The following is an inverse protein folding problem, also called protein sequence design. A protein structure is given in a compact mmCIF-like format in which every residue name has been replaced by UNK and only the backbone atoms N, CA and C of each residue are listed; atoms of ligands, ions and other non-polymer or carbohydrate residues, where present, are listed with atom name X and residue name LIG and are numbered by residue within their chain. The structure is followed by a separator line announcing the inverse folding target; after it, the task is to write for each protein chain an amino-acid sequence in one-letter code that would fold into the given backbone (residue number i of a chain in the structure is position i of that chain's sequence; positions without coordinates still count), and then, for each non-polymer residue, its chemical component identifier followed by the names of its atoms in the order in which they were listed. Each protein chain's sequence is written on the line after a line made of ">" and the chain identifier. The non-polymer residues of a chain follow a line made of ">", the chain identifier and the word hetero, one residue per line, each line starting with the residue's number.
data_IF_845833014421
#
_entry.id   IF_845833014421
#
_cell.length_a   1.000
_cell.length_b   1.000
_cell.length_c   1.000
_cell.angle_alpha   90.00
_cell.angle_beta   90.00
_cell.angle_gamma   90.00
#
_symmetry.space_group_name_H-M   'P 1'
#
loop_
_entity.id
_entity.type
_entity.pdbx_description
1 polymer ?
#
# COMPACT_ATOMS: atom_id res chain seq x y z
N UNK A 1 23.92 7.81 13.63
CA UNK A 1 23.75 5.93 14.07
C UNK A 1 24.87 5.28 13.37
N UNK A 2 25.20 5.62 12.15
CA UNK A 2 26.10 5.08 11.02
C UNK A 2 27.49 4.80 11.57
N UNK A 3 28.04 6.29 11.73
CA UNK A 3 29.21 6.53 13.01
C UNK A 3 29.36 5.70 14.12
N UNK A 4 27.73 5.37 15.16
CA UNK A 4 28.35 4.32 15.59
C UNK A 4 28.36 2.62 15.54
N UNK A 5 27.08 2.69 14.38
CA UNK A 5 27.98 1.00 13.52
C UNK A 5 29.47 0.89 13.77
N UNK A 6 30.00 1.76 12.72
CA UNK A 6 31.13 1.48 12.85
C UNK A 6 32.12 1.37 13.50
N UNK A 7 32.01 1.66 14.30
CA UNK A 7 33.19 1.73 15.69
C UNK A 7 32.57 0.90 15.99
N UNK A 8 31.49 0.02 16.72
CA UNK A 8 31.15 -0.56 17.07
C UNK A 8 31.88 -2.50 16.63
N UNK A 9 31.42 -2.45 15.53
CA UNK A 9 32.02 -3.26 14.19
C UNK A 9 33.71 -3.73 14.22
N UNK A 10 33.94 -1.90 14.34
CA UNK A 10 35.45 -2.23 14.21
C UNK A 10 36.06 -2.34 15.50
N UNK A 11 35.86 -1.81 16.59
CA UNK A 11 36.52 -2.43 17.85
C UNK A 11 36.84 -4.12 18.01
N UNK A 12 34.91 -4.30 17.58
CA UNK A 12 35.11 -5.88 17.44
C UNK A 12 36.15 -6.55 16.50
N UNK A 13 36.39 -6.20 15.15
CA UNK A 13 36.78 -6.44 14.35
C UNK A 13 38.36 -6.89 14.81
N UNK A 14 38.73 -5.51 15.06
CA UNK A 14 40.08 -5.06 15.86
C UNK A 14 40.44 -6.24 16.46
N UNK A 15 39.56 -6.35 17.36
CA UNK A 15 40.19 -7.32 18.71
C UNK A 15 39.60 -9.21 18.56
N UNK A 16 38.89 -9.42 17.33
CA UNK A 16 39.03 -10.51 17.04
C UNK A 16 39.67 -11.14 15.97
N UNK A 17 40.06 -10.57 15.00
CA UNK A 17 41.10 -10.02 13.62
C UNK A 17 42.14 -10.27 13.99
N UNK A 18 42.79 -9.12 15.00
CA UNK A 18 44.02 -8.36 14.94
C UNK A 18 43.93 -7.53 14.07
N UNK A 19 43.02 -6.94 13.27
CA UNK A 19 42.98 -5.85 12.37
C UNK A 19 43.20 -4.35 12.87
N UNK A 20 44.41 -3.81 12.61
CA UNK A 20 44.86 -2.83 13.35
C UNK A 20 44.95 -1.22 12.49
N UNK A 21 45.13 -1.42 11.11
CA UNK A 21 45.33 -0.79 9.91
C UNK A 21 44.81 -0.12 8.57
N UNK A 22 43.29 -0.81 9.04
CA UNK A 22 42.43 -0.70 7.60
C UNK A 22 41.63 0.58 8.23
N UNK A 23 41.47 1.57 8.91
CA UNK A 23 40.89 2.23 10.04
C UNK A 23 40.05 3.21 9.15
N UNK A 24 40.97 3.87 8.21
CA UNK A 24 40.35 4.57 6.36
C UNK A 24 39.66 3.95 5.63
N UNK A 25 40.02 2.56 5.32
CA UNK A 25 39.10 1.94 4.40
C UNK A 25 37.37 1.81 5.03
N UNK A 26 37.72 1.01 6.36
CA UNK A 26 36.23 0.56 6.89
C UNK A 26 35.29 1.63 7.52
N UNK A 27 36.11 3.19 7.66
CA UNK A 27 35.20 4.13 7.71
C UNK A 27 35.12 5.02 6.79
N UNK A 28 35.53 4.52 5.71
CA UNK A 28 35.20 5.14 4.35
C UNK A 28 33.76 4.60 3.86
N UNK A 29 34.66 3.45 4.05
CA UNK A 29 33.49 2.31 3.50
C UNK A 29 31.92 2.16 4.03
N UNK A 30 31.71 2.74 5.19
CA UNK A 30 30.56 2.73 5.72
C UNK A 30 29.78 4.07 6.02
N UNK A 31 30.89 5.16 5.65
CA UNK A 31 30.21 6.75 4.92
C UNK A 31 29.78 6.88 3.95
N UNK A 32 30.41 6.20 3.01
CA UNK A 32 30.75 6.38 1.43
C UNK A 32 29.63 5.69 0.89
N UNK A 33 28.70 4.24 1.38
CA UNK A 33 28.19 3.49 1.08
C UNK A 33 26.85 3.86 1.82
N UNK A 34 26.61 4.96 2.74
CA UNK A 34 24.88 4.88 2.82
C UNK A 34 25.36 6.62 2.36
N UNK A 35 26.18 7.61 1.92
CA UNK A 35 26.04 9.01 1.35
C UNK A 35 25.91 9.09 0.11
N UNK A 36 26.74 7.79 -0.56
CA UNK A 36 27.05 7.99 -2.33
C UNK A 36 25.10 7.37 -2.75
N UNK A 37 24.65 6.48 -1.89
CA UNK A 37 23.65 5.57 -2.10
C UNK A 37 22.09 6.47 -2.18
N UNK A 38 22.11 7.03 -1.36
CA UNK A 38 20.62 7.70 -1.68
C UNK A 38 20.72 9.06 -3.04
N UNK A 39 21.81 9.17 -3.79
CA UNK A 39 22.19 9.99 -4.80
C UNK A 39 22.48 9.33 -6.24
N UNK A 40 21.80 7.94 -6.36
CA UNK A 40 22.13 7.04 -7.24
C UNK A 40 21.79 7.26 -8.67
N UNK A 41 22.42 8.15 -9.16
CA UNK A 41 22.23 8.63 -10.77
C UNK A 41 23.69 7.62 -11.61
N UNK A 42 24.69 8.10 -11.14
CA UNK A 42 25.89 7.82 -11.86
C UNK A 42 27.00 7.46 -11.12
N UNK A 43 27.20 6.27 -9.86
CA UNK A 43 28.32 5.14 -10.11
C UNK A 43 28.00 3.60 -9.88
N UNK A 44 27.38 3.23 -10.60
CA UNK A 44 27.31 1.84 -10.33
C UNK A 44 28.74 0.62 -10.77
N UNK A 45 29.41 1.16 -11.51
CA UNK A 45 30.37 0.32 -12.20
C UNK A 45 31.90 -0.25 -10.88
N UNK A 46 32.19 1.35 -10.14
CA UNK A 46 33.18 1.53 -9.75
C UNK A 46 32.50 1.19 -7.91
N UNK A 47 31.18 1.15 -7.72
CA UNK A 47 30.92 0.58 -6.53
C UNK A 47 30.95 -0.96 -6.69
N UNK A 48 30.41 -1.34 -7.45
CA UNK A 48 30.83 -3.09 -7.68
C UNK A 48 32.11 -3.44 -7.36
N UNK A 49 32.99 -2.99 -8.59
CA UNK A 49 34.82 -3.37 -7.93
C UNK A 49 34.61 -3.51 -6.78
N UNK A 50 34.81 -2.45 -6.14
CA UNK A 50 34.98 -2.47 -4.79
C UNK A 50 34.36 -3.14 -4.23
N UNK A 51 32.96 -3.55 -4.05
CA UNK A 51 31.99 -4.73 -3.43
C UNK A 51 32.99 -6.06 -3.72
N UNK A 52 32.93 -6.26 -4.85
CA UNK A 52 34.34 -7.66 -5.41
C UNK A 52 35.36 -7.97 -4.55
N UNK A 53 35.74 -6.97 -4.14
CA UNK A 53 37.44 -6.36 -3.44
C UNK A 53 37.15 -7.12 -2.11
N UNK A 54 35.87 -6.19 -1.43
CA UNK A 54 35.92 -6.73 0.06
C UNK A 54 35.50 -7.86 0.58
N UNK A 55 34.32 -8.54 -0.74
CA UNK A 55 33.93 -9.74 -0.12
C UNK A 55 34.87 -10.66 0.29
N UNK A 56 36.06 -10.56 -0.54
CA UNK A 56 36.90 -11.14 -0.05
C UNK A 56 37.95 -11.33 1.17
N UNK A 57 37.64 -10.18 1.93
CA UNK A 57 38.35 -10.20 2.84
C UNK A 57 38.36 -10.89 4.00
N UNK A 58 38.92 -11.57 4.57
CA UNK A 58 38.81 -12.24 5.82
C UNK A 58 37.74 -12.02 6.82
N UNK A 59 37.93 -10.87 7.46
CA UNK A 59 36.82 -10.16 8.32
C UNK A 59 35.50 -10.07 7.76
N UNK A 60 35.67 -10.10 6.10
CA UNK A 60 33.45 -9.78 5.88
C UNK A 60 33.06 -11.21 5.52
N UNK A 61 34.16 -11.88 5.82
CA UNK A 61 33.86 -13.58 5.68
C UNK A 61 33.38 -13.89 6.57
N UNK A 62 34.26 -13.18 7.85
CA UNK A 62 33.89 -13.82 9.35
C UNK A 62 32.57 -12.91 9.61
N UNK A 63 31.92 -11.35 8.92
CA UNK A 63 31.30 -10.92 9.32
C UNK A 63 29.88 -11.64 8.86
N UNK A 64 29.56 -12.24 7.97
CA UNK A 64 29.01 -12.84 6.83
C UNK A 64 28.61 -14.28 7.36
N UNK A 65 29.41 -14.80 8.11
CA UNK A 65 29.10 -16.43 9.04
C UNK A 65 28.69 -15.90 10.31
N UNK A 66 29.13 -14.93 11.02
CA UNK A 66 29.26 -14.59 12.30
C UNK A 66 28.36 -13.69 13.03
N UNK A 67 27.69 -13.49 12.45
CA UNK A 67 26.31 -12.32 12.89
C UNK A 67 25.54 -12.32 13.77
N UNK A 68 26.05 -12.81 15.10
CA UNK A 68 25.02 -12.53 16.34
C UNK A 68 25.98 -11.86 17.47
N UNK A 69 25.01 -11.91 18.31
CA UNK A 69 24.78 -11.51 19.82
C UNK A 69 26.63 -11.41 20.52
N UNK A 70 27.10 -12.85 20.62
CA UNK A 70 27.95 -13.52 20.70
C UNK A 70 29.50 -12.57 20.05
N UNK A 71 29.49 -12.07 18.75
CA UNK A 71 30.25 -11.91 18.20
C UNK A 71 29.74 -10.23 17.98
N UNK A 72 29.10 -9.66 17.57
CA UNK A 72 28.17 -7.94 17.92
C UNK A 72 27.58 -7.76 18.88
N UNK A 73 27.52 -7.66 20.42
CA UNK A 73 27.09 -6.97 21.23
C UNK A 73 25.42 -6.55 21.12
N UNK A 74 25.73 -5.13 20.09
CA UNK A 74 24.62 -4.83 19.65
C UNK A 74 23.47 -5.39 19.37
N UNK A 75 23.61 -6.69 18.36
CA UNK A 75 22.86 -7.44 18.36
C UNK A 75 22.03 -8.40 19.24
N UNK A 76 22.37 -8.06 20.28
CA UNK A 76 21.56 -8.87 21.73
C UNK A 76 20.70 -7.81 22.26
N UNK A 77 20.21 -8.63 23.56
CA UNK A 77 19.37 -7.43 24.71
C UNK A 77 20.32 -7.25 25.76
N UNK A 78 20.08 -6.01 25.65
CA UNK A 78 20.64 -5.24 27.33
C UNK A 78 20.03 -4.32 27.49
N UNK A 79 19.83 -4.12 28.97
CA UNK A 79 19.05 -3.23 29.80
C UNK A 79 20.00 -1.69 29.69
N UNK A 80 20.85 -1.72 28.92
CA UNK A 80 21.57 -0.41 28.50
C UNK A 80 21.28 0.19 27.35
N UNK A 81 20.40 -1.09 26.75
CA UNK A 81 20.07 -0.52 25.41
C UNK A 81 18.65 0.05 25.12
N UNK A 82 18.34 1.30 24.18
CA UNK A 82 16.68 1.62 24.45
C UNK A 82 16.60 1.39 22.99
N UNK A 83 15.44 1.59 22.95
CA UNK A 83 14.34 0.70 21.69
C UNK A 83 14.48 1.45 20.28
N UNK A 84 15.52 2.95 20.90
CA UNK A 84 15.91 3.48 19.37
C UNK A 84 16.99 2.90 19.08
N UNK A 85 17.69 2.43 20.10
CA UNK A 85 19.34 1.71 19.63
C UNK A 85 19.22 0.73 18.57
N UNK A 86 18.24 -0.18 18.45
CA UNK A 86 17.81 -1.27 17.66
C UNK A 86 18.10 -0.38 15.95
N UNK A 87 17.62 0.80 16.04
CA UNK A 87 17.78 1.07 14.56
C UNK A 87 19.35 0.75 13.91
N UNK A 88 20.15 0.84 14.49
CA UNK A 88 21.81 0.31 14.03
C UNK A 88 21.54 -1.08 13.36
N UNK A 89 20.72 -1.97 13.67
CA UNK A 89 20.37 -3.25 13.43
C UNK A 89 20.15 -3.19 12.00
N UNK A 90 18.65 -2.77 11.30
CA UNK A 90 18.31 -2.35 10.31
C UNK A 90 19.97 -1.69 9.60
N UNK A 91 20.43 -0.77 9.86
CA UNK A 91 21.70 -0.58 9.04
C UNK A 91 22.70 -1.87 9.04
N UNK A 92 23.00 -2.51 10.05
CA UNK A 92 24.08 -3.43 9.64
C UNK A 92 23.52 -4.31 8.57
N UNK A 93 22.22 -4.76 9.05
CA UNK A 93 21.74 -5.89 7.99
C UNK A 93 21.84 -5.54 6.38
N UNK A 94 21.43 -4.40 6.21
CA UNK A 94 21.45 -4.20 5.27
C UNK A 94 22.54 -3.90 4.17
N UNK A 95 23.69 -3.66 4.77
CA UNK A 95 25.23 -3.48 4.19
C UNK A 95 25.56 -4.91 4.13
N UNK A 96 25.17 -5.65 5.13
CA UNK A 96 25.96 -7.09 5.19
C UNK A 96 25.29 -7.67 4.29
N UNK A 97 23.86 -7.94 4.11
CA UNK A 97 22.72 -8.25 2.76
C UNK A 97 23.59 -7.88 1.75
N UNK A 98 23.61 -6.58 1.59
CA UNK A 98 24.08 -5.81 0.20
C UNK A 98 25.60 -6.90 -0.07
N UNK A 99 26.82 -6.99 0.73
CA UNK A 99 27.66 -7.99 0.49
C UNK A 99 27.24 -9.15 0.64
N UNK A 100 26.67 -10.18 0.98
CA UNK A 100 26.11 -11.41 0.39
C UNK A 100 26.19 -11.05 -1.31
N UNK A 101 24.91 -10.41 -1.24
CA UNK A 101 24.38 -10.41 -2.93
C UNK A 101 25.75 -10.28 -3.91
N UNK A 102 26.43 -10.10 -4.01
CA UNK A 102 27.54 -9.41 -4.63
C UNK A 102 28.07 -10.92 -5.01
N UNK A 103 28.44 -11.92 -4.23
CA UNK A 103 28.76 -13.30 -5.46
C UNK A 103 27.68 -14.48 -4.97
N UNK A 104 26.92 -14.30 -4.22
CA UNK A 104 25.56 -14.83 -3.63
C UNK A 104 24.82 -15.54 -4.78
N UNK A 105 24.95 -14.67 -6.49
CA UNK A 105 23.73 -15.17 -7.50
C UNK A 105 22.61 -15.96 -7.39
N UNK A 106 22.42 -17.46 -7.61
CA UNK A 106 21.47 -17.94 -7.30
C UNK A 106 21.57 -19.25 -6.07
N UNK A 107 22.59 -18.96 -5.01
CA UNK A 107 23.31 -19.95 -4.08
C UNK A 107 21.85 -20.32 -2.99
N UNK A 108 20.89 -20.53 -2.87
CA UNK A 108 20.15 -20.37 -2.13
C UNK A 108 20.70 -21.18 -0.38
N UNK A 109 21.51 -21.77 -0.18
CA UNK A 109 22.11 -22.77 0.29
C UNK A 109 22.80 -21.81 1.28
N UNK A 110 23.53 -20.82 0.69
CA UNK A 110 24.30 -19.70 1.51
C UNK A 110 23.80 -18.85 1.69
N UNK A 111 22.41 -18.74 0.77
CA UNK A 111 21.08 -17.61 1.85
C UNK A 111 21.09 -18.22 3.04
N UNK A 112 20.63 -19.25 2.83
CA UNK A 112 20.00 -20.22 3.78
C UNK A 112 20.60 -20.48 5.83
N UNK A 113 22.32 -20.44 4.82
CA UNK A 113 22.89 -20.25 5.62
C UNK A 113 23.48 -19.28 6.84
N UNK A 114 22.90 -18.24 5.92
CA UNK A 114 23.43 -16.60 6.19
C UNK A 114 22.23 -16.42 7.10
N UNK A 115 21.10 -16.95 6.92
CA UNK A 115 19.58 -16.42 7.76
C UNK A 115 19.51 -17.54 9.12
N UNK A 116 20.42 -18.50 8.79
CA UNK A 116 20.33 -19.49 10.35
C UNK A 116 20.47 -18.91 11.20
N UNK A 117 21.11 -18.19 11.79
CA UNK A 117 21.37 -17.07 13.29
C UNK A 117 19.55 -16.66 13.45
N UNK A 118 19.46 -15.94 12.74
CA UNK A 118 17.87 -16.01 12.93
C UNK A 118 16.79 -16.58 13.03
N UNK A 119 16.94 -17.51 12.30
CA UNK A 119 15.73 -19.36 12.77
C UNK A 119 15.76 -19.21 14.25
N UNK A 120 17.18 -19.94 14.71
CA UNK A 120 17.61 -19.75 16.01
C UNK A 120 17.11 -18.58 17.17
N UNK A 121 17.00 -17.49 16.51
CA UNK A 121 16.81 -16.06 17.70
C UNK A 121 15.48 -16.07 17.36
N UNK A 122 13.99 -16.47 16.16
CA UNK A 122 12.93 -16.53 16.12
C UNK A 122 12.85 -17.66 17.03
N UNK A 123 12.94 -19.04 17.20
CA UNK A 123 13.35 -20.56 18.03
C UNK A 123 12.58 -19.77 19.54
N UNK A 124 14.05 -18.85 19.95
CA UNK A 124 14.17 -18.60 21.22
C UNK A 124 13.31 -17.65 21.69
N UNK A 125 12.57 -16.27 20.72
CA UNK A 125 11.71 -15.97 21.41
C UNK A 125 10.55 -16.63 21.13
N UNK A 126 9.85 -17.56 20.23
CA UNK A 126 8.84 -18.41 20.48
C UNK A 126 8.91 -19.13 21.92
N UNK A 127 10.13 -19.76 22.67
CA UNK A 127 10.10 -20.11 23.77
C UNK A 127 10.10 -19.11 25.01
N UNK A 128 10.38 -17.96 24.56
CA UNK A 128 10.35 -17.18 25.55
C UNK A 128 8.90 -16.44 25.99
N UNK A 129 8.09 -16.35 24.90
CA UNK A 129 6.78 -16.12 24.95
C UNK A 129 5.68 -16.81 25.52
N UNK A 130 6.37 -17.91 25.37
CA UNK A 130 5.60 -19.16 26.49
C UNK A 130 5.69 -19.20 27.66
N UNK A 131 7.13 -18.34 28.13
CA UNK A 131 7.02 -18.18 29.69
C UNK A 131 6.72 -16.81 30.00
N UNK A 132 5.75 -16.65 31.04
CA UNK A 132 5.41 -15.28 31.70
C UNK A 132 6.03 -14.43 31.96
N UNK A 133 7.45 -14.90 33.04
CA UNK A 133 8.33 -13.89 33.22
C UNK A 133 9.45 -13.07 32.33
N UNK A 134 9.77 -13.70 31.00
CA UNK A 134 10.16 -12.77 29.89
C UNK A 134 9.84 -12.03 28.85
N UNK A 135 8.35 -11.46 29.26
CA UNK A 135 7.75 -10.88 28.50
C UNK A 135 8.27 -9.69 27.55
N UNK A 136 9.40 -8.56 28.45
CA UNK A 136 9.73 -7.69 28.54
C UNK A 136 11.27 -8.00 27.24
N UNK A 137 12.22 -8.78 27.90
CA UNK A 137 13.06 -9.49 27.02
C UNK A 137 12.63 -10.25 25.88
N UNK A 138 11.55 -10.91 25.74
CA UNK A 138 11.24 -11.26 24.37
C UNK A 138 10.54 -10.23 23.56
N UNK A 139 9.79 -9.39 23.99
CA UNK A 139 9.50 -8.10 23.22
C UNK A 139 10.65 -7.24 22.57
N UNK A 140 11.95 -7.29 23.08
CA UNK A 140 13.47 -6.45 22.36
C UNK A 140 13.79 -7.52 21.66
N UNK A 141 13.39 -8.57 21.81
CA UNK A 141 14.44 -9.63 20.86
C UNK A 141 13.25 -10.11 20.05
N UNK A 142 12.19 -9.42 19.73
CA UNK A 142 10.97 -9.78 18.74
C UNK A 142 11.16 -8.00 17.97
N UNK A 143 11.32 -7.16 18.81
CA UNK A 143 11.99 -5.66 17.63
C UNK A 143 12.91 -5.81 16.69
N UNK A 144 13.96 -6.54 17.93
CA UNK A 144 15.18 -6.79 17.30
C UNK A 144 15.32 -7.58 15.77
N UNK A 145 14.55 -8.60 15.95
CA UNK A 145 14.35 -9.43 15.03
C UNK A 145 13.55 -9.08 13.81
N UNK A 146 12.70 -8.05 14.08
CA UNK A 146 12.07 -7.16 13.23
C UNK A 146 12.58 -6.20 11.96
N UNK A 147 13.97 -5.93 13.00
CA UNK A 147 14.43 -4.48 12.27
C UNK A 147 16.13 -5.44 11.85
N UNK A 148 16.43 -6.70 12.10
CA UNK A 148 17.56 -7.15 11.20
C UNK A 148 16.44 -7.99 9.78
N UNK A 149 15.54 -8.39 10.02
CA UNK A 149 14.59 -8.40 8.37
C UNK A 149 14.85 -7.58 7.76
N UNK A 150 14.16 -6.24 8.04
CA UNK A 150 13.67 -4.80 7.24
C UNK A 150 15.15 -4.46 6.90
N UNK A 151 16.02 -4.22 7.50
CA UNK A 151 17.49 -4.59 6.97
C UNK A 151 17.82 -5.10 5.69
N UNK A 152 17.41 -6.39 6.00
CA UNK A 152 17.88 -7.60 4.79
C UNK A 152 16.62 -7.47 3.56
N UNK A 153 15.73 -7.06 3.75
CA UNK A 153 14.71 -6.97 2.37
C UNK A 153 14.79 -5.71 1.70
N UNK A 154 15.55 -4.38 2.93
CA UNK A 154 15.97 -3.39 1.66
C UNK A 154 17.33 -3.44 0.98
N UNK A 155 18.16 -4.25 1.62
CA UNK A 155 19.28 -4.46 0.55
C UNK A 155 18.83 -5.22 -0.84
N UNK A 156 17.95 -6.03 -1.10
CA UNK A 156 17.45 -7.46 -1.90
C UNK A 156 16.92 -6.16 -2.96
N UNK A 157 17.33 -6.16 -4.46
CA UNK A 157 16.71 -5.74 -5.52
C UNK A 157 16.67 -6.49 -6.94
N UNK A 158 17.00 -7.99 -7.08
CA UNK A 158 16.31 -8.60 -7.60
C UNK A 158 15.37 -9.88 -7.53
N UNK A 159 14.05 -10.34 -8.21
CA UNK A 159 13.27 -11.17 -8.14
C UNK A 159 13.69 -12.38 -7.54
N UNK A 160 14.86 -13.01 -7.95
CA UNK A 160 15.45 -14.25 -6.84
C UNK A 160 16.15 -13.98 -5.82
N UNK A 161 17.01 -12.70 -5.22
CA UNK A 161 16.70 -12.87 -4.13
C UNK A 161 15.65 -12.46 -3.41
N UNK A 162 14.39 -11.78 -3.91
CA UNK A 162 13.24 -11.65 -3.22
C UNK A 162 12.39 -13.22 -2.86
N UNK A 163 12.69 -13.94 -3.84
CA UNK A 163 12.39 -15.28 -3.65
C UNK A 163 12.85 -16.09 -2.72
N UNK A 164 14.78 -15.66 -2.97
CA UNK A 164 15.07 -16.82 -1.83
C UNK A 164 14.40 -15.83 0.13
N UNK A 165 14.44 -15.04 0.12
CA UNK A 165 13.82 -14.27 1.13
C UNK A 165 12.49 -14.92 1.78
N UNK A 166 11.43 -14.92 0.45
CA UNK A 166 10.20 -15.21 0.57
C UNK A 166 9.88 -17.01 1.08
N UNK A 167 10.88 -17.94 0.64
CA UNK A 167 10.64 -19.43 0.75
C UNK A 167 11.10 -19.10 2.00
N UNK A 168 12.52 -19.06 2.53
CA UNK A 168 12.59 -18.72 3.84
C UNK A 168 11.67 -18.00 5.00
N UNK A 169 10.86 -17.09 4.65
CA UNK A 169 9.39 -16.30 5.65
C UNK A 169 8.16 -17.73 5.17
N UNK A 170 8.28 -17.92 4.53
CA UNK A 170 7.08 -18.93 3.85
C UNK A 170 7.28 -20.32 4.43
N UNK A 171 8.70 -21.02 4.79
CA UNK A 171 8.18 -21.97 5.98
C UNK A 171 7.97 -21.74 7.07
N UNK A 172 7.98 -21.12 7.40
CA UNK A 172 7.23 -20.16 8.83
C UNK A 172 5.82 -19.67 8.58
N UNK A 173 5.28 -19.05 7.55
CA UNK A 173 4.21 -18.74 7.61
C UNK A 173 3.31 -19.47 6.27
N UNK A 174 3.09 -20.46 5.76
CA UNK A 174 2.74 -21.16 4.73
C UNK A 174 1.57 -22.23 6.33
N UNK A 175 0.44 -22.04 6.06
CA UNK A 175 0.17 -23.39 7.12
C UNK A 175 -1.17 -23.84 6.28
N UNK A 176 -0.96 -25.43 5.90
CA UNK A 176 -1.60 -26.27 5.54
C UNK A 176 -3.03 -25.59 5.74
N UNK A 177 -4.23 -25.94 4.59
CA UNK A 177 -5.54 -25.59 4.49
C UNK A 177 -6.46 -26.02 6.08
N UNK A 178 -5.98 -27.41 6.19
CA UNK A 178 -6.73 -27.63 7.39
C UNK A 178 -5.99 -27.29 8.66
N UNK A 179 -4.97 -26.75 8.80
CA UNK A 179 -4.37 -26.01 10.23
C UNK A 179 -5.11 -24.88 10.74
N UNK A 180 -4.74 -24.72 12.24
CA UNK A 180 -5.81 -23.72 12.84
C UNK A 180 -4.67 -22.27 12.53
N UNK A 181 -3.53 -22.35 12.84
CA UNK A 181 -2.32 -21.51 12.66
C UNK A 181 -2.70 -20.12 12.19
N UNK A 182 -3.72 -20.20 10.84
CA UNK A 182 -3.73 -18.91 9.81
C UNK A 182 -4.81 -18.44 10.60
N UNK A 183 -5.87 -19.08 12.14
CA UNK A 183 -7.13 -18.73 12.02
C UNK A 183 -6.40 -18.10 13.95
N UNK A 184 -5.70 -19.01 14.31
CA UNK A 184 -5.17 -18.65 15.62
C UNK A 184 -3.74 -16.98 15.05
N UNK A 185 -3.09 -16.72 14.68
CA UNK A 185 -2.52 -15.68 13.83
C UNK A 185 -3.42 -14.25 13.64
N UNK A 186 -4.44 -14.80 12.91
CA UNK A 186 -5.24 -13.63 12.93
C UNK A 186 -6.17 -13.45 14.21
N UNK A 187 -6.66 -14.23 14.89
CA UNK A 187 -6.77 -13.78 16.30
C UNK A 187 -5.95 -12.96 17.02
N UNK A 188 -4.71 -13.21 17.29
CA UNK A 188 -3.89 -12.56 17.90
C UNK A 188 -3.52 -11.17 17.18
N UNK A 189 -3.50 -10.82 15.80
CA UNK A 189 -3.31 -9.36 15.14
C UNK A 189 -4.61 -9.03 15.27
N UNK A 190 -6.07 -9.22 15.37
CA UNK A 190 -7.19 -8.67 15.75
C UNK A 190 -6.79 -8.30 17.47
N UNK A 191 -6.79 -8.79 18.21
CA UNK A 191 -6.76 -8.38 19.16
C UNK A 191 -5.62 -7.37 19.58
N UNK A 192 -4.45 -7.38 18.86
CA UNK A 192 -3.77 -5.93 18.78
C UNK A 192 -4.35 -4.71 18.35
N UNK A 193 -4.96 -4.85 17.19
CA UNK A 193 -5.78 -3.75 16.44
C UNK A 193 -7.03 -3.24 17.62
N UNK A 194 -7.61 -4.34 17.77
CA UNK A 194 -8.70 -3.81 18.93
C UNK A 194 -7.91 -3.06 20.35
N UNK A 195 -7.15 -3.46 20.77
CA UNK A 195 -6.60 -3.32 21.88
C UNK A 195 -6.39 -1.51 21.74
N UNK A 196 -5.57 -1.44 20.78
CA UNK A 196 -5.01 -0.20 20.09
C UNK A 196 -6.21 0.49 19.87
N UNK A 197 -6.86 0.61 19.07
CA UNK A 197 -8.01 1.04 18.71
C UNK A 197 -8.94 1.40 19.64
N UNK A 198 -9.37 0.85 20.67
CA UNK A 198 -9.59 1.39 22.07
C UNK A 198 -9.40 1.96 23.36
N UNK A 199 -7.77 1.41 23.34
CA UNK A 199 -7.05 2.83 23.96
C UNK A 199 -7.20 4.20 23.36
N UNK A 200 -6.89 4.58 21.91
CA UNK A 200 -6.39 5.59 21.33
C UNK A 200 -8.28 6.51 21.62
N UNK A 201 -9.36 5.44 20.91
CA UNK A 201 -10.77 6.29 21.78
C UNK A 201 -10.83 7.10 23.38
N UNK A 202 -9.75 6.69 23.83
CA UNK A 202 -10.06 7.04 25.46
C UNK A 202 -9.07 8.02 25.70
N UNK A 203 -7.96 8.12 24.77
CA UNK A 203 -7.44 10.08 24.74
C UNK A 203 -8.03 10.87 24.47
N UNK A 204 -7.81 11.90 25.32
CA UNK A 204 -8.96 13.00 25.36
C UNK A 204 -8.31 13.81 24.48
N UNK A 205 -8.30 15.19 24.59
CA UNK A 205 -7.92 16.18 23.86
C UNK A 205 -6.38 16.41 23.95
N UNK A 206 -5.65 15.81 22.73
CA UNK A 206 -4.17 16.58 22.02
C UNK A 206 -4.12 17.87 21.74
N UNK A 207 -2.48 18.46 22.17
CA UNK A 207 -2.00 19.33 21.64
C UNK A 207 -1.90 18.96 20.21
N UNK A 208 -1.99 19.48 19.48
CA UNK A 208 -1.94 19.40 17.73
C UNK A 208 -0.35 18.88 17.48
N UNK A 209 0.68 19.65 18.21
CA UNK A 209 2.43 18.78 18.13
C UNK A 209 1.93 17.13 18.56
N UNK A 210 1.47 16.65 19.61
CA UNK A 210 1.05 15.50 20.08
C UNK A 210 0.12 14.50 19.28
N UNK A 211 -0.55 15.09 18.66
CA UNK A 211 -1.59 14.33 18.10
C UNK A 211 -1.54 13.28 16.61
N UNK A 212 -0.33 13.60 16.23
CA UNK A 212 0.82 12.75 14.99
C UNK A 212 1.17 11.88 15.74
N UNK A 213 2.44 11.80 16.91
CA UNK A 213 3.30 10.99 17.14
C UNK A 213 2.13 9.93 18.13
N UNK A 214 1.70 10.35 19.06
CA UNK A 214 0.57 9.68 20.35
C UNK A 214 -0.36 8.87 19.32
N UNK A 215 -1.04 9.45 18.55
CA UNK A 215 -2.43 8.91 17.59
C UNK A 215 -2.60 8.91 15.93
N UNK A 216 -2.00 9.46 15.22
CA UNK A 216 -1.86 9.01 13.94
C UNK A 216 -1.37 8.17 13.72
N UNK A 217 0.37 8.35 13.85
CA UNK A 217 0.92 7.29 13.54
C UNK A 217 0.45 5.72 13.96
N UNK A 218 0.05 5.55 15.11
CA UNK A 218 -0.25 4.18 15.76
C UNK A 218 -1.45 3.67 15.07
N UNK A 219 -2.57 4.55 14.52
CA UNK A 219 -3.41 4.76 13.94
C UNK A 219 -3.14 3.89 12.43
N UNK A 220 -1.94 4.27 11.73
CA UNK A 220 -1.37 4.48 10.57
C UNK A 220 -0.99 2.43 10.41
N UNK A 221 -0.31 2.44 11.62
CA UNK A 221 0.03 1.28 11.50
C UNK A 221 -0.75 0.34 11.77
N UNK A 222 -1.58 0.40 12.73
CA UNK A 222 -3.21 -0.52 12.42
C UNK A 222 -4.00 -0.47 11.08
N UNK A 223 -4.41 0.48 10.18
CA UNK A 223 -4.32 0.42 9.11
C UNK A 223 -3.74 -0.71 8.34
N UNK A 224 -2.57 -0.25 8.02
CA UNK A 224 -1.07 -1.20 7.14
C UNK A 224 -1.38 -2.58 7.72
N UNK A 225 -1.22 -3.26 9.36
CA UNK A 225 -1.13 -4.55 9.55
C UNK A 225 -2.51 -4.79 9.78
N UNK A 226 -3.93 -3.95 9.95
CA UNK A 226 -5.09 -4.50 9.13
C UNK A 226 -5.21 -5.33 7.58
N UNK A 227 -4.74 -4.44 6.80
CA UNK A 227 -4.57 -4.55 5.32
C UNK A 227 -3.83 -6.12 4.85
N UNK A 228 -2.87 -5.93 5.49
CA UNK A 228 -1.95 -6.90 5.12
C UNK A 228 -2.71 -8.15 6.05
N UNK A 229 -3.13 -8.36 7.18
CA UNK A 229 -3.49 -9.25 7.39
C UNK A 229 -5.19 -9.83 6.87
N UNK A 230 -5.91 -9.11 6.26
CA UNK A 230 -6.52 -9.35 5.23
C UNK A 230 -6.67 -9.70 3.94
N UNK A 231 -5.19 -9.12 3.48
CA UNK A 231 -5.09 -9.27 1.97
C UNK A 231 -3.74 -10.70 2.17
N UNK A 232 -3.53 -11.12 3.07
CA UNK A 232 -2.44 -12.29 3.19
C UNK A 232 -2.62 -14.19 3.07
N UNK A 233 -3.86 -13.95 2.33
CA UNK A 233 -4.45 -15.18 2.15
C UNK A 233 -4.03 -16.68 3.01
N UNK A 234 -3.41 -16.50 3.85
CA UNK A 234 -3.06 -17.48 5.00
C UNK A 234 -4.76 -18.21 5.33
N UNK A 235 -5.62 -17.20 6.17
CA UNK A 235 -7.21 -17.82 6.50
C UNK A 235 -7.99 -17.59 5.48
N UNK A 236 -9.03 -18.27 5.98
CA UNK A 236 -10.33 -18.12 4.82
C UNK A 236 -11.38 -17.20 5.86
N UNK A 237 -11.96 -16.11 5.77
CA UNK A 237 -12.57 -15.40 7.08
C UNK A 237 -13.65 -15.87 7.47
N UNK A 238 -14.34 -16.49 6.28
CA UNK A 238 -15.93 -17.16 6.59
C UNK A 238 -15.64 -17.84 7.59
N UNK A 239 -14.78 -18.81 7.96
CA UNK A 239 -14.31 -19.46 8.96
C UNK A 239 -14.99 -18.72 10.52
N UNK A 240 -14.35 -17.74 10.55
CA UNK A 240 -15.32 -16.72 12.02
C UNK A 240 -16.42 -16.77 12.05
N UNK A 241 -17.33 -16.63 10.84
CA UNK A 241 -18.39 -16.56 11.37
C UNK A 241 -19.00 -18.05 11.45
N UNK A 242 -19.04 -19.05 10.69
CA UNK A 242 -19.10 -20.34 10.53
C UNK A 242 -18.76 -20.99 12.09
N UNK A 243 -17.91 -20.65 13.06
CA UNK A 243 -17.26 -21.14 14.37
C UNK A 243 -18.06 -19.97 15.36
N UNK A 244 -18.75 -19.06 15.23
CA UNK A 244 -19.04 -18.09 15.76
C UNK A 244 -17.83 -17.22 17.00
N UNK A 245 -16.85 -16.98 15.93
CA UNK A 245 -15.41 -16.22 16.76
C UNK A 245 -16.16 -14.73 16.00
N UNK A 246 -16.08 -13.90 16.73
CA UNK A 246 -15.99 -12.33 16.78
C UNK A 246 -14.74 -11.58 16.42
N UNK A 247 -13.71 -12.37 16.37
CA UNK A 247 -12.03 -11.78 16.21
C UNK A 247 -12.02 -10.79 14.92
N UNK A 248 -13.14 -11.57 13.84
CA UNK A 248 -13.02 -10.83 12.30
C UNK A 248 -13.28 -9.67 12.59
N UNK A 249 -14.96 -9.93 12.90
CA UNK A 249 -16.14 -8.19 13.10
C UNK A 249 -15.23 -7.38 14.15
N UNK A 250 -14.72 -7.68 14.99
CA UNK A 250 -14.20 -7.20 16.37
C UNK A 250 -13.14 -5.81 15.42
N UNK A 251 -11.90 -6.53 14.50
CA UNK A 251 -10.92 -6.17 13.57
C UNK A 251 -11.71 -5.16 13.04
N UNK A 252 -12.98 -4.99 11.90
CA UNK A 252 -13.62 -4.17 11.31
C UNK A 252 -14.12 -3.24 12.11
N UNK A 253 -15.06 -3.42 12.67
CA UNK A 253 -15.52 -2.44 13.88
C UNK A 253 -13.97 -1.72 14.69
N UNK A 254 -13.12 -2.23 14.80
CA UNK A 254 -11.87 -1.22 14.92
C UNK A 254 -11.45 -0.52 13.60
N UNK A 255 -11.58 -0.48 12.86
CA UNK A 255 -11.23 0.39 11.69
C UNK A 255 -12.37 1.25 11.54
N UNK A 256 -13.40 0.91 11.78
CA UNK A 256 -14.83 2.09 11.81
C UNK A 256 -14.52 3.41 12.81
N UNK A 257 -14.17 2.64 14.00
CA UNK A 257 -13.95 2.98 15.25
C UNK A 257 -12.93 4.32 15.08
N UNK A 258 -11.50 3.70 14.41
CA UNK A 258 -10.38 4.93 14.06
C UNK A 258 -10.92 5.28 12.84
N UNK A 259 -11.83 5.43 12.21
CA UNK A 259 -12.33 5.96 10.82
C UNK A 259 -12.76 7.35 11.28
N UNK A 260 -13.73 7.56 12.30
CA UNK A 260 -14.75 8.01 12.94
C UNK A 260 -13.65 9.21 14.13
N UNK A 261 -12.49 9.08 14.03
CA UNK A 261 -11.59 9.40 15.13
C UNK A 261 -10.89 10.96 14.16
N UNK A 262 -11.47 10.73 12.76
CA UNK A 262 -11.34 12.24 11.91
C UNK A 262 -10.08 12.78 11.58
N UNK A 263 -9.31 11.23 10.53
CA UNK A 263 -8.05 12.14 9.99
C UNK A 263 -8.09 11.81 8.79
N UNK A 264 -8.31 12.60 7.90
CA UNK A 264 -7.87 12.96 6.45
C UNK A 264 -6.10 12.87 6.38
N UNK A 265 -5.84 12.74 7.26
CA UNK A 265 -4.01 12.96 7.31
C UNK A 265 -3.63 11.31 7.54
N UNK A 266 -4.00 10.79 7.12
CA UNK A 266 -3.56 8.82 7.33
C UNK A 266 -4.15 8.43 5.82
N UNK A 267 -3.84 9.55 4.89
CA UNK A 267 -4.14 8.60 3.31
C UNK A 267 -3.54 7.62 2.98
N UNK A 268 -2.28 7.36 3.20
CA UNK A 268 -1.19 6.48 2.66
C UNK A 268 -1.80 5.38 2.97
N UNK A 269 -2.21 5.52 4.34
CA UNK A 269 -2.60 3.71 4.68
C UNK A 269 -3.89 3.43 5.23
N UNK A 270 -4.64 4.69 4.96
CA UNK A 270 -6.12 4.70 5.16
C UNK A 270 -6.94 3.55 3.47
N UNK A 271 -6.61 4.57 2.50
CA UNK A 271 -7.41 4.41 1.48
C UNK A 271 -6.88 3.20 1.06
N UNK A 272 -5.83 2.18 0.57
CA UNK A 272 -5.17 0.90 0.64
C UNK A 272 -5.68 0.03 1.51
N UNK A 273 -6.36 0.59 2.56
CA UNK A 273 -6.83 -0.46 3.26
C UNK A 273 -8.65 -0.96 3.07
N UNK A 274 -8.96 0.66 2.76
CA UNK A 274 -10.07 0.50 2.18
C UNK A 274 -10.55 0.09 1.02
N UNK A 275 -9.64 0.22 0.00
CA UNK A 275 -9.51 -0.93 -1.32
C UNK A 275 -9.38 -2.28 -0.57
N UNK A 276 -8.44 -3.14 -0.31
CA UNK A 276 -8.61 -4.03 0.33
C UNK A 276 -10.15 -4.70 0.62
N UNK A 277 -10.77 -3.89 1.86
CA UNK A 277 -12.04 -4.06 2.31
C UNK A 277 -13.17 -3.77 1.34
N UNK A 278 -12.91 -2.65 0.10
CA UNK A 278 -14.13 -3.00 -0.81
C UNK A 278 -13.87 -3.81 -1.90
N UNK A 279 -13.05 -3.89 -2.25
CA UNK A 279 -12.67 -5.70 -2.83
C UNK A 279 -13.36 -6.54 -2.67
N UNK A 280 -12.76 -7.42 -1.37
CA UNK A 280 -12.68 -8.60 -0.93
C UNK A 280 -13.71 -9.05 0.47
N UNK A 281 -14.15 -7.80 0.85
CA UNK A 281 -15.04 -7.46 2.30
C UNK A 281 -16.31 -6.96 1.77
N UNK A 282 -17.04 -6.43 0.45
CA UNK A 282 -17.66 -5.49 0.29
C UNK A 282 -19.29 -5.74 1.44
N UNK A 283 -19.37 -7.01 1.54
CA UNK A 283 -20.88 -6.90 2.14
C UNK A 283 -20.55 -6.19 3.70
N UNK A 284 -19.26 -6.34 4.49
CA UNK A 284 -19.00 -5.58 5.85
C UNK A 284 -19.10 -4.00 5.08
N UNK A 285 -19.06 -3.24 4.34
CA UNK A 285 -18.84 -2.10 4.08
C UNK A 285 -20.26 -1.46 3.77
N UNK A 286 -21.53 -2.40 2.66
CA UNK A 286 -22.71 -1.92 2.76
C UNK A 286 -23.85 -2.65 4.11
N UNK A 287 -22.75 -3.21 5.24
CA UNK A 287 -23.68 -3.54 6.72
C UNK A 287 -23.36 -2.03 7.65
N UNK A 288 -22.40 -1.03 6.70
CA UNK A 288 -22.27 0.17 8.21
C UNK A 288 -23.17 0.91 7.78
N UNK A 289 -23.33 1.37 8.90
CA UNK A 289 -23.96 3.00 9.09
C UNK A 289 -24.58 3.93 8.14
N UNK A 290 -25.61 4.47 8.10
CA UNK A 290 -25.59 5.66 6.85
C UNK A 290 -24.39 6.78 6.57
N UNK A 291 -24.48 6.97 7.95
CA UNK A 291 -23.78 8.06 8.05
C UNK A 291 -22.03 7.83 7.83
N UNK A 292 -21.59 6.69 8.24
CA UNK A 292 -20.41 6.08 7.91
C UNK A 292 -20.33 5.91 6.55
N UNK A 293 -20.97 5.20 5.91
CA UNK A 293 -20.86 4.80 4.20
C UNK A 293 -21.38 6.16 3.77
N UNK A 294 -21.70 7.54 3.61
CA UNK A 294 -21.83 8.58 3.93
C UNK A 294 -20.05 9.35 3.74
N UNK A 295 -19.79 9.15 4.98
CA UNK A 295 -18.55 9.27 5.00
C UNK A 295 -17.34 8.89 4.23
N UNK A 296 -17.49 7.42 4.19
CA UNK A 296 -16.65 6.47 3.18
C UNK A 296 -16.30 7.50 2.23
N UNK A 297 -17.82 7.24 1.28
CA UNK A 297 -17.63 7.70 0.04
C UNK A 297 -17.29 9.49 -0.41
N UNK A 298 -17.45 10.38 0.85
CA UNK A 298 -17.50 11.66 0.36
C UNK A 298 -15.54 11.76 0.95
N UNK A 299 -15.40 10.69 1.65
CA UNK A 299 -13.65 10.49 1.97
C UNK A 299 -12.77 10.11 0.26
N UNK A 300 -13.82 9.01 -0.60
CA UNK A 300 -13.42 8.56 -2.23
C UNK A 300 -13.37 9.93 -2.82
N UNK A 301 -14.25 10.49 -2.96
CA UNK A 301 -14.45 11.61 -3.68
C UNK A 301 -13.24 12.67 -3.08
N UNK A 302 -12.94 13.18 -1.76
CA UNK A 302 -11.78 14.10 -1.52
C UNK A 302 -10.34 13.59 -2.20
N UNK A 303 -10.31 12.35 -2.07
CA UNK A 303 -9.12 11.26 -2.35
C UNK A 303 -8.59 11.10 -3.89
N UNK A 304 -9.57 10.94 -4.63
CA UNK A 304 -9.86 11.13 -6.16
C UNK A 304 -8.63 12.40 -6.96
N UNK A 305 -9.25 12.95 -6.34
CA UNK A 305 -8.13 14.32 -6.63
C UNK A 305 -6.53 14.69 -6.00
N UNK A 306 -6.10 14.08 -5.08
CA UNK A 306 -5.05 13.66 -4.61
C UNK A 306 -4.09 13.58 -5.41
N UNK A 307 -3.22 14.42 -4.91
CA UNK A 307 -1.54 14.46 -6.39
C UNK A 307 -1.25 13.39 -5.86
N UNK A 308 -1.34 12.46 -5.08
CA UNK A 308 -0.56 11.23 -4.82
C UNK A 308 -1.12 10.36 -5.13
N UNK A 309 -0.11 9.81 -6.42
CA UNK A 309 -1.07 8.33 -7.47
C UNK A 309 -1.47 7.53 -6.46
N UNK A 310 -0.71 7.02 -5.45
CA UNK A 310 -1.24 5.26 -4.58
C UNK A 310 -2.57 5.88 -4.11
N UNK A 311 -2.30 7.40 -3.23
CA UNK A 311 -3.99 7.45 -2.67
C UNK A 311 -5.12 7.75 -3.98
N UNK A 312 -5.02 8.49 -4.93
CA UNK A 312 -5.68 8.62 -6.10
C UNK A 312 -6.01 7.13 -6.71
N UNK A 313 -5.33 6.10 -7.02
CA UNK A 313 -5.53 5.27 -7.30
C UNK A 313 -6.10 4.03 -6.28
N UNK A 314 -5.68 3.93 -5.43
CA UNK A 314 -6.80 3.27 -4.45
C UNK A 314 -8.34 3.70 -4.34
N UNK A 315 -8.53 5.01 -4.28
CA UNK A 315 -9.90 5.62 -4.36
C UNK A 315 -10.35 5.24 -5.84
N UNK A 316 -9.95 5.27 -6.50
CA UNK A 316 -10.15 4.83 -8.27
C UNK A 316 -10.93 3.58 -7.69
N UNK A 317 -10.03 2.50 -7.70
CA UNK A 317 -10.30 1.18 -7.31
C UNK A 317 -11.16 0.64 -6.41
N UNK A 318 -10.92 1.62 -5.26
CA UNK A 318 -12.31 1.19 -4.04
C UNK A 318 -13.55 1.96 -4.95
N UNK A 319 -13.97 2.98 -5.69
CA UNK A 319 -15.16 3.29 -5.87
C UNK A 319 -15.40 2.40 -7.62
N UNK A 320 -14.47 1.94 -8.24
CA UNK A 320 -14.53 0.94 -9.41
C UNK A 320 -15.30 -0.48 -8.68
N UNK A 321 -15.13 -1.09 -7.13
CA UNK A 321 -15.44 -2.12 -6.68
C UNK A 321 -16.94 -1.77 -6.32
N UNK A 322 -17.28 -0.61 -5.57
CA UNK A 322 -18.55 -0.18 -5.13
C UNK A 322 -19.68 0.04 -6.29
N UNK A 323 -18.69 0.50 -7.52
CA UNK A 323 -19.73 1.13 -8.70
C UNK A 323 -20.18 -0.47 -9.35
N UNK A 324 -19.29 -1.40 -9.37
CA UNK A 324 -19.53 -2.87 -9.90
C UNK A 324 -20.40 -3.55 -9.23
N UNK A 325 -20.25 -3.29 -7.70
CA UNK A 325 -21.28 -4.55 -6.68
C UNK A 325 -22.46 -3.74 -6.88
N UNK A 326 -23.01 -2.32 -7.10
CA UNK A 326 -24.39 -1.89 -7.46
C UNK A 326 -24.71 -2.28 -8.30
N UNK A 327 -23.54 -2.04 -9.70
CA UNK A 327 -23.90 -2.29 -11.30
C UNK A 327 -24.84 -3.60 -11.12
N UNK A 328 -24.10 -4.72 -10.56
CA UNK A 328 -24.13 -6.45 -10.65
C UNK A 328 -25.32 -6.62 -9.84
N UNK A 329 -25.84 -5.74 -9.08
CA UNK A 329 -27.09 -5.90 -8.11
C UNK A 329 -28.14 -5.41 -9.05
N UNK A 330 -28.19 -4.47 -9.52
CA UNK A 330 -29.70 -4.07 -10.30
C UNK A 330 -29.60 -4.82 -11.82
N UNK A 331 -28.44 -5.38 -12.32
CA UNK A 331 -28.40 -6.19 -13.40
C UNK A 331 -29.47 -7.75 -12.93
N UNK A 332 -28.99 -7.93 -11.63
CA UNK A 332 -29.40 -9.30 -11.38
C UNK A 332 -31.15 -9.18 -11.03
N UNK A 333 -31.81 -7.80 -10.17
CA UNK A 333 -32.86 -7.27 -10.26
C UNK A 333 -33.83 -7.37 -11.36
N UNK A 334 -33.12 -6.69 -12.68
CA UNK A 334 -33.79 -6.85 -13.76
C UNK A 334 -34.58 -8.45 -13.98
N UNK A 335 -33.56 -9.20 -13.37
CA UNK A 335 -33.41 -10.84 -14.52
C UNK A 335 -34.24 -11.28 -13.87
N UNK A 336 -34.28 -10.59 -11.94
CA UNK A 336 -35.44 -12.11 -10.87
C UNK A 336 -36.59 -12.00 -11.23
N UNK A 337 -37.16 -11.19 -11.95
CA UNK A 337 -39.21 -11.84 -11.97
C UNK A 337 -39.88 -13.11 -12.07
N UNK A 338 -38.37 -13.97 -12.03
CA UNK A 338 -38.81 -15.77 -12.14
C UNK A 338 -38.66 -16.80 -11.21
N UNK A 339 -37.54 -16.43 -10.66
CA UNK A 339 -37.25 -17.67 -9.61
C UNK A 339 -35.36 -17.25 -8.62
N UNK A 340 -36.11 -17.40 -7.39
CA UNK A 340 -34.85 -17.04 -6.42
C UNK A 340 -35.04 -16.01 -5.46
N UNK A 341 -35.72 -16.00 -4.36
CA UNK A 341 -35.37 -14.96 -3.49
C UNK A 341 -33.81 -15.16 -2.14
N UNK A 342 -33.26 -14.87 -2.78
CA UNK A 342 -31.81 -14.85 -2.36
C UNK A 342 -31.18 -13.42 -2.81
N UNK A 343 -31.40 -12.24 -2.92
CA UNK A 343 -30.95 -11.23 -3.32
C UNK A 343 -30.16 -11.22 -1.37
N UNK A 344 -28.96 -10.53 -1.64
CA UNK A 344 -28.17 -10.41 -0.52
C UNK A 344 -28.64 -8.66 -0.26
N UNK A 345 -29.37 -9.12 1.13
CA UNK A 345 -29.95 -7.67 2.25
C UNK A 345 -29.23 -6.93 1.70
N UNK A 346 -27.98 -6.90 1.54
CA UNK A 346 -26.95 -6.01 2.19
C UNK A 346 -26.53 -5.11 0.87
N UNK A 347 -27.18 -5.56 -0.19
CA UNK A 347 -27.42 -4.76 -1.71
C UNK A 347 -28.29 -4.28 -1.60
N UNK A 348 -29.34 -4.77 -1.22
CA UNK A 348 -30.24 -3.32 -1.18
C UNK A 348 -30.10 -2.54 -0.36
N UNK A 349 -29.45 -2.94 0.76
CA UNK A 349 -29.56 -1.28 1.46
C UNK A 349 -28.46 -0.41 0.91
N UNK A 350 -27.59 -0.72 0.19
CA UNK A 350 -26.55 -0.26 -0.74
C UNK A 350 -27.49 0.94 -1.46
N UNK A 351 -28.63 -0.15 -2.47
CA UNK A 351 -28.66 0.38 -3.21
C UNK A 351 -29.90 1.50 -2.72
N UNK A 352 -30.65 1.44 -1.95
CA UNK A 352 -31.43 2.04 -1.25
C UNK A 352 -30.91 3.42 -1.09
N UNK A 353 -29.62 3.68 -0.32
CA UNK A 353 -28.91 4.29 0.12
C UNK A 353 -28.31 4.63 -1.19
N UNK A 354 -27.91 4.25 -2.04
CA UNK A 354 -27.73 5.33 -3.36
C UNK A 354 -28.68 6.13 -4.01
N UNK A 355 -30.16 5.53 -4.05
CA UNK A 355 -31.26 6.30 -4.25
C UNK A 355 -31.77 7.71 -3.65
N UNK A 356 -31.41 7.43 -2.46
CA UNK A 356 -31.53 8.73 -1.82
C UNK A 356 -30.32 9.57 -1.13
N UNK A 357 -29.42 9.52 -2.11
CA UNK A 357 -27.87 10.21 -2.20
C UNK A 357 -27.58 10.16 -3.40
N UNK A 358 -27.96 10.52 -4.81
CA UNK A 358 -27.94 10.42 -6.03
C UNK A 358 -26.62 11.55 -6.27
N UNK A 359 -26.64 12.59 -5.61
CA UNK A 359 -25.73 13.43 -5.69
C UNK A 359 -24.18 13.09 -5.88
N UNK A 360 -23.94 12.13 -4.67
CA UNK A 360 -22.49 11.63 -4.48
C UNK A 360 -22.26 10.88 -5.34
N UNK A 361 -22.60 9.83 -6.44
CA UNK A 361 -22.41 9.65 -7.92
C UNK A 361 -22.29 10.23 -8.56
N UNK A 362 -23.21 11.24 -8.43
CA UNK A 362 -23.13 12.16 -9.98
C UNK A 362 -21.81 13.32 -9.06
N UNK A 363 -21.50 13.72 -8.52
CA UNK A 363 -20.48 14.52 -7.68
C UNK A 363 -18.79 13.69 -8.30
N UNK A 364 -19.01 12.54 -8.07
CA UNK A 364 -17.64 11.50 -8.60
C UNK A 364 -17.33 11.33 -9.77
N UNK A 365 -18.93 11.06 -10.59
CA UNK A 365 -18.67 11.23 -12.35
C UNK A 365 -17.91 12.86 -12.59
N UNK A 366 -18.49 14.16 -11.94
CA UNK A 366 -17.79 15.74 -12.46
C UNK A 366 -16.54 15.25 -12.68
N UNK A 367 -16.31 14.58 -10.91
CA UNK A 367 -14.62 15.25 -11.04
C UNK A 367 -14.09 14.13 -11.84
N UNK A 368 -14.50 13.03 -11.82
CA UNK A 368 -13.40 12.29 -12.89
C UNK A 368 -13.63 13.07 -14.39
N UNK A 369 -14.72 13.28 -14.88
CA UNK A 369 -14.72 13.88 -15.82
C UNK A 369 -13.75 15.30 -16.25
N UNK A 370 -13.59 16.24 -15.10
CA UNK A 370 -13.04 17.39 -15.12
C UNK A 370 -11.67 17.06 -15.01
N UNK A 371 -10.88 15.87 -14.42
CA UNK A 371 -10.05 15.46 -14.22
C UNK A 371 -9.43 15.18 -15.52
N UNK A 372 -9.82 14.20 -16.67
CA UNK A 372 -9.83 13.48 -17.76
C UNK A 372 -9.62 14.87 -18.60
N UNK A 373 -10.68 15.56 -18.59
CA UNK A 373 -10.76 17.05 -19.73
C UNK A 373 -10.13 18.02 -19.53
N UNK A 374 -9.76 18.49 -18.10
CA UNK A 374 -8.73 19.67 -17.84
C UNK A 374 -8.08 19.37 -17.38
N UNK A 375 -7.49 18.25 -16.42
CA UNK A 375 -6.38 18.34 -16.23
C UNK A 375 -4.87 17.25 -16.23
N UNK A 376 -4.19 16.85 -15.85
CA UNK A 376 -2.48 16.15 -16.30
C UNK A 376 -3.17 14.93 -15.69
N UNK A 377 -4.03 14.13 -15.92
CA UNK A 377 -4.65 12.82 -15.71
C UNK A 377 -3.36 11.63 -15.71
N UNK A 378 -2.41 11.94 -14.66
CA UNK A 378 -1.10 10.83 -14.43
C UNK A 378 -1.66 9.34 -14.40
N UNK A 379 -2.68 8.86 -14.05
CA UNK A 379 -3.72 7.85 -13.23
C UNK A 379 -4.45 7.29 -14.61
N UNK A 380 -4.82 7.52 -15.65
CA UNK A 380 -5.26 7.44 -16.75
C UNK A 380 -6.61 6.11 -16.40
N UNK A 381 -5.27 5.17 -16.31
CA UNK A 381 -6.07 3.92 -16.68
C UNK A 381 -6.73 3.60 -15.40
N UNK A 382 -6.55 3.78 -13.84
CA UNK A 382 -7.00 4.00 -12.62
C UNK A 382 -8.54 4.45 -13.12
N UNK A 383 -8.64 6.04 -13.21
CA UNK A 383 -9.60 6.58 -13.52
C UNK A 383 -10.74 6.26 -14.41
N UNK A 384 -10.03 5.52 -15.04
CA UNK A 384 -11.31 4.93 -16.32
C UNK A 384 -12.22 4.31 -15.87
N UNK A 385 -12.01 3.25 -15.11
CA UNK A 385 -12.72 1.39 -14.64
C UNK A 385 -14.27 2.38 -13.81
N UNK A 386 -13.92 3.27 -13.11
CA UNK A 386 -14.63 3.77 -12.15
C UNK A 386 -15.64 4.54 -12.78
N UNK A 387 -14.93 5.19 -13.79
CA UNK A 387 -15.92 6.19 -14.50
C UNK A 387 -17.03 5.75 -15.25
N UNK A 388 -16.61 4.33 -16.14
CA UNK A 388 -17.40 3.71 -16.62
C UNK A 388 -18.40 3.40 -16.25
N UNK A 389 -18.12 2.75 -15.11
CA UNK A 389 -19.21 1.97 -14.57
C UNK A 389 -20.02 3.95 -13.61
N UNK A 390 -19.48 4.41 -13.65
CA UNK A 390 -20.30 5.48 -12.80
C UNK A 390 -21.41 5.98 -13.94
N UNK A 391 -20.82 5.92 -15.24
CA UNK A 391 -21.88 7.00 -16.54
C UNK A 391 -22.86 5.65 -17.23
N UNK A 392 -22.58 4.24 -16.87
CA UNK A 392 -22.98 3.32 -16.80
C UNK A 392 -25.04 3.11 -15.83
N UNK A 393 -24.28 3.58 -14.55
CA UNK A 393 -25.20 3.66 -13.51
C UNK A 393 -26.14 5.13 -13.55
N UNK A 394 -25.31 6.13 -14.25
CA UNK A 394 -26.19 7.23 -14.18
C UNK A 394 -26.27 8.25 -15.95
N UNK A 395 -26.60 7.40 -16.82
CA UNK A 395 -26.66 8.29 -18.35
C UNK A 395 -27.34 9.39 -18.54
N UNK A 396 -28.41 9.55 -17.82
CA UNK A 396 -29.10 10.79 -17.33
C UNK A 396 -28.24 12.11 -17.35
N UNK A 397 -27.10 11.88 -16.19
CA UNK A 397 -26.83 12.99 -15.62
C UNK A 397 -25.61 13.18 -16.79
N UNK A 398 -24.93 12.04 -17.14
CA UNK A 398 -23.42 12.00 -18.09
C UNK A 398 -24.25 13.01 -19.13
N UNK A 399 -25.37 12.36 -19.35
CA UNK A 399 -25.84 13.52 -20.58
C UNK A 399 -25.96 14.63 -20.86
N UNK A 400 -25.88 15.47 -19.51
CA UNK A 400 -26.53 16.49 -18.78
C UNK A 400 -25.03 17.15 -18.76
N UNK A 401 -24.04 16.55 -18.05
CA UNK A 401 -22.82 16.99 -18.18
C UNK A 401 -22.34 16.99 -19.48
N UNK A 402 -22.91 16.34 -20.54
CA UNK A 402 -21.94 16.18 -22.12
C UNK A 402 -22.78 17.11 -22.69
N UNK A 403 -23.93 18.04 -22.43
CA UNK A 403 -24.93 19.03 -23.27
C UNK A 403 -24.28 20.32 -22.67
N UNK A 404 -23.99 19.97 -21.24
CA UNK A 404 -23.31 21.70 -20.77
C UNK A 404 -21.86 22.29 -21.24
N UNK A 405 -21.06 20.79 -21.09
CA UNK A 405 -19.52 21.67 -21.55
C UNK A 405 -20.04 21.43 -23.38
N UNK A 406 -21.15 20.85 -24.06
CA UNK A 406 -20.94 21.02 -25.53
C UNK A 406 -21.45 22.61 -25.71
N UNK A 407 -22.80 23.03 -24.66
CA UNK A 407 -23.09 24.37 -25.08
C UNK A 407 -22.70 25.26 -24.93
N UNK A 408 -21.49 25.33 -23.84
CA UNK A 408 -20.68 26.05 -23.57
C UNK A 408 -19.79 26.49 -24.42
N UNK A 409 -19.54 25.69 -25.89
CA UNK A 409 -18.47 26.13 -26.64
C UNK A 409 -19.71 26.69 -28.28
N UNK A 410 -18.59 27.42 -29.21
CA UNK A 410 -18.36 27.96 -29.72
C UNK A 410 -19.23 26.95 -30.88
N UNK A 411 -19.86 27.46 -32.26
CA UNK A 411 -20.37 26.71 -33.14
C UNK A 411 -19.48 25.53 -33.93
N UNK A 412 -18.30 25.70 -33.93
CA UNK A 412 -17.47 24.83 -34.74
C UNK A 412 -16.70 23.52 -33.84
N UNK A 413 -16.78 24.34 -32.34
CA UNK A 413 -16.14 23.68 -31.40
C UNK A 413 -17.12 22.42 -30.84
N UNK A 414 -18.11 22.82 -30.73
CA UNK A 414 -19.59 21.77 -31.19
C UNK A 414 -19.67 20.99 -31.49
N UNK A 415 -19.29 20.90 -32.60
CA UNK A 415 -19.49 19.51 -33.63
C UNK A 415 -18.13 18.67 -32.87
N UNK A 416 -16.88 19.21 -33.15
CA UNK A 416 -16.27 18.41 -32.38
C UNK A 416 -16.48 17.67 -31.14
N UNK A 417 -16.66 18.29 -30.34
CA UNK A 417 -17.04 17.50 -28.92
C UNK A 417 -17.81 16.67 -28.91
N UNK A 418 -19.00 16.77 -30.12
CA UNK A 418 -20.31 15.91 -30.18
C UNK A 418 -19.44 14.54 -30.42
N UNK A 419 -18.68 14.80 -31.63
CA UNK A 419 -17.84 13.58 -32.43
C UNK A 419 -17.21 12.68 -31.16
N UNK A 420 -15.93 13.75 -30.43
CA UNK A 420 -15.37 13.06 -29.10
C UNK A 420 -16.28 12.17 -28.28
N UNK A 421 -17.52 12.73 -28.35
CA UNK A 421 -18.00 12.16 -27.01
C UNK A 421 -19.05 10.92 -27.68
N UNK A 422 -19.24 10.87 -28.93
CA UNK A 422 -19.63 9.37 -29.81
C UNK A 422 -18.50 8.67 -29.58
N UNK A 423 -16.74 9.11 -30.02
CA UNK A 423 -15.96 8.04 -30.03
C UNK A 423 -15.43 7.44 -28.76
N UNK A 424 -15.75 8.66 -27.29
CA UNK A 424 -15.66 8.04 -26.00
C UNK A 424 -16.48 6.59 -25.98
N UNK A 425 -17.67 6.54 -26.27
CA UNK A 425 -18.56 5.53 -26.21
C UNK A 425 -18.78 4.18 -27.19
N UNK A 426 -17.94 4.68 -28.19
CA UNK A 426 -18.09 3.80 -29.68
C UNK A 426 -17.56 2.09 -29.05
N UNK A 427 -17.98 0.75 -29.43
CA UNK A 427 -18.35 -0.02 -29.02
C UNK A 427 -18.29 -0.22 -27.76
N UNK A 428 -18.92 0.25 -26.64
CA UNK A 428 -18.85 0.41 -25.20
C UNK A 428 -19.96 -0.14 -25.18
N UNK A 429 -19.96 -1.55 -24.28
CA UNK A 429 -21.42 -2.27 -23.96
C UNK A 429 -22.13 -1.96 -22.70
N UNK A 430 -23.34 -2.16 -22.18
CA UNK A 430 -23.98 -2.37 -21.03
C UNK A 430 -23.73 -3.36 -20.04
N UNK A 431 -22.11 -3.36 -19.84
CA UNK A 431 -21.50 -3.90 -18.77
C UNK A 431 -20.19 -3.94 -18.16
N UNK A 432 -19.82 -4.48 -16.66
CA UNK A 432 -18.29 -3.95 -16.23
C UNK A 432 -17.39 -5.55 -16.47
N UNK A 433 -17.62 -6.04 -17.72
CA UNK A 433 -16.74 -6.69 -18.16
C UNK A 433 -14.87 -6.47 -18.22
N UNK A 434 -13.94 -6.84 -17.99
CA UNK A 434 -12.72 -6.74 -18.17
C UNK A 434 -12.92 -6.22 -20.27
N UNK A 435 -12.74 -6.59 -20.94
CA UNK A 435 -12.72 -6.08 -22.00
C UNK A 435 -13.92 -4.98 -22.23
N UNK A 436 -14.67 -4.66 -22.01
CA UNK A 436 -15.29 -3.77 -22.34
C UNK A 436 -14.77 -2.44 -21.13
N UNK A 437 -14.32 -2.69 -19.99
CA UNK A 437 -13.56 -1.49 -19.48
C UNK A 437 -12.12 -1.00 -19.90
N UNK A 438 -11.20 -2.19 -20.85
CA UNK A 438 -10.34 -1.94 -21.50
C UNK A 438 -10.70 -1.22 -22.94
N UNK A 439 -11.60 -1.89 -23.64
CA UNK A 439 -11.93 -0.67 -24.65
C UNK A 439 -12.68 0.81 -24.35
N UNK A 440 -12.96 0.74 -23.12
CA UNK A 440 -13.31 2.36 -22.91
C UNK A 440 -12.19 2.82 -22.34
N UNK A 441 -11.10 2.40 -22.38
CA UNK A 441 -10.03 3.21 -21.48
C UNK A 441 -9.16 3.34 -22.87
N UNK A 442 -9.17 2.54 -23.58
CA UNK A 442 -8.69 2.77 -24.79
C UNK A 442 -9.22 4.01 -25.83
N UNK A 443 -10.53 3.76 -25.27
CA UNK A 443 -11.58 5.50 -26.36
C UNK A 443 -10.83 6.88 -25.51
N UNK A 444 -10.69 6.60 -23.93
CA UNK A 444 -10.51 7.75 -23.48
C UNK A 444 -9.46 8.00 -23.62
N UNK A 445 -8.41 7.76 -24.08
CA UNK A 445 -7.01 8.16 -24.45
C UNK A 445 -7.19 9.18 -25.35
N UNK A 446 -7.77 8.37 -26.43
CA UNK A 446 -8.18 9.49 -27.46
C UNK A 446 -9.01 10.04 -27.35
N UNK A 447 -9.80 10.19 -26.75
CA UNK A 447 -11.03 11.72 -25.82
C UNK A 447 -10.03 12.70 -25.69
N UNK A 448 -9.20 12.22 -24.69
CA UNK A 448 -8.27 13.00 -24.01
C UNK A 448 -7.73 13.83 -24.76
N UNK A 449 -7.35 13.34 -25.80
CA UNK A 449 -6.22 14.10 -26.96
C UNK A 449 -7.04 15.29 -28.15
N UNK A 450 -7.86 14.52 -28.17
CA UNK A 450 -8.63 15.03 -28.99
C UNK A 450 -9.63 16.43 -28.84
N UNK A 451 -10.18 16.44 -27.44
CA UNK A 451 -10.46 17.47 -26.55
C UNK A 451 -9.68 18.50 -26.16
N UNK A 452 -8.77 17.90 -25.21
CA UNK A 452 -7.33 18.87 -25.52
C UNK A 452 -7.37 19.75 -26.43
N UNK A 453 -7.04 19.30 -27.82
CA UNK A 453 -6.82 19.70 -29.17
C UNK A 453 -7.96 20.89 -29.77
N UNK A 454 -9.22 20.54 -29.28
CA UNK A 454 -10.43 21.33 -29.71
C UNK A 454 -10.56 22.40 -28.66
N UNK A 455 -9.94 22.06 -27.34
CA UNK A 455 -10.68 23.08 -26.28
C UNK A 455 -9.06 24.46 -26.45
N UNK A 456 -7.80 23.89 -27.26
CA UNK A 456 -6.62 24.82 -27.08
C UNK A 456 -7.17 25.89 -28.38
N UNK A 457 -7.53 25.48 -29.42
CA UNK A 457 -7.60 26.17 -30.96
C UNK A 457 -7.78 28.00 -31.01
N UNK A 458 -7.46 28.27 -29.72
CA UNK A 458 -7.59 29.60 -29.63
C UNK A 458 -6.36 30.96 -29.60
N UNK A 459 -5.23 30.13 -30.05
CA UNK A 459 -4.51 31.54 -30.05
C UNK A 459 -3.81 31.40 -31.83
N UNK A 460 -3.99 30.93 -32.64
CA UNK A 460 -3.71 31.50 -33.90
C UNK A 460 -4.49 31.94 -35.08
N UNK A 461 -5.47 32.04 -34.46
CA UNK A 461 -6.49 32.53 -35.66
C UNK A 461 -6.46 33.92 -35.91
N UNK A 462 -5.85 34.98 -34.89
CA UNK A 462 -6.37 36.29 -34.52
C UNK A 462 -5.39 37.10 -34.83
N UNK A 463 -4.55 36.50 -34.77
CA UNK A 463 -2.99 37.52 -35.32
C UNK A 463 -2.85 37.85 -36.86
N UNK A 464 -3.55 37.03 -37.47
CA UNK A 464 -3.22 36.96 -39.12
C UNK A 464 -4.65 38.52 -39.88
N UNK A 465 -4.96 39.11 -39.42
CA UNK A 465 -6.09 40.28 -39.78
C UNK A 465 -5.69 41.56 -39.49
N UNK A 466 -4.75 42.36 -38.75
CA UNK A 466 -4.65 43.56 -38.65
C UNK A 466 -3.98 44.10 -39.34
N UNK A 467 -2.64 43.39 -40.77
CA UNK A 467 -1.81 44.63 -41.33
C UNK A 467 -1.75 44.64 -42.41
N UNK A 468 -3.31 44.87 -43.01
CA UNK A 468 -3.51 45.12 -44.36
C UNK A 468 -4.47 46.27 -44.39
N UNK A 469 -4.60 47.36 -43.94
CA UNK A 469 -4.76 48.98 -44.74
C UNK A 469 -5.00 50.18 -43.27
N UNK A 470 -4.09 50.63 -43.67
CA UNK A 470 -3.97 52.48 -43.64
C UNK A 470 -2.57 52.64 -43.35
#
# INVERSE_FOLDING_TARGET
>A
MVVVVVRLVYARMSEVLGITDDSRVLETFMTKIHNDWENAKNFAASVNSLLKRLVKIDAVKFMLQNHTCKHFPFLGISDNYSLSDLRCRTAFYTALTRLLMVDLGEDEDEFENFMLPLTVSFESVTRMLNNSLKQEEAKRMLIGLARDLRGIAFALNTKTSYTMLFDWMSQRLNFDVSSPNGILLFREASKMICTYSNQILSLGTLSKDQVYPLKLKGISICYSALKSALCGNYVSFGVFKLYGDNHFDSALQAFVKMLLSQYRKLSQSYYPLLECLTQDHMSFITSLQPHVLMYILTSISGGLTAVDTIVSSSCCASLDCIVTYLFKHIAKEGKKALRSRETSQDGQRLLNFMQHNPEVLQQMMSILMNMIIFEDCRNQWSVSRPLLGLILLNEKYFSELRATLINSQTSSKRQVLEQCFRNLMEGVEQNLLVKNRDRFTQNMSVFRRDVAEALRSEGAADAGSLDMMS
#
